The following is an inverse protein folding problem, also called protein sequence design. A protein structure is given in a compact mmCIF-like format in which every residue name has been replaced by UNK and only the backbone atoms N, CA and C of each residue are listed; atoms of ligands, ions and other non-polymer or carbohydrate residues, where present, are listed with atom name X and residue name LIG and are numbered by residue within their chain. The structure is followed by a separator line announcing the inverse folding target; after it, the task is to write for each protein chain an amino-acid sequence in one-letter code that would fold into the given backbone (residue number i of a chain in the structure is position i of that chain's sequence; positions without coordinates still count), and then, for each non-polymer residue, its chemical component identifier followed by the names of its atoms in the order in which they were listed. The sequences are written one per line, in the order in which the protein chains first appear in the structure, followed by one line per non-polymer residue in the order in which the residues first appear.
data_IF_847827713553
#
_entry.id   IF_847827713553
#
_cell.length_a   1.000
_cell.length_b   1.000
_cell.length_c   1.000
_cell.angle_alpha   90.00
_cell.angle_beta   90.00
_cell.angle_gamma   90.00
#
_symmetry.space_group_name_H-M   'P 1'
#
loop_
_entity.id
_entity.type
_entity.pdbx_description
1 polymer ?
#
# COMPACT_ATOMS: atom_id res chain seq x y z
N UNK A 1 -22.30 7.61 -38.23
CA UNK A 1 -23.10 7.40 -37.11
C UNK A 1 -22.18 6.09 -36.38
N UNK A 2 -21.70 7.03 -35.40
CA UNK A 2 -20.51 6.50 -34.78
C UNK A 2 -20.95 5.21 -33.37
N UNK A 3 -20.03 4.18 -33.87
CA UNK A 3 -19.58 3.41 -33.20
C UNK A 3 -18.92 3.04 -32.20
N UNK A 4 -18.16 4.41 -31.80
CA UNK A 4 -17.19 4.47 -30.94
C UNK A 4 -17.42 4.15 -29.21
N UNK A 5 -18.63 4.24 -28.74
CA UNK A 5 -18.90 4.62 -27.16
C UNK A 5 -19.00 3.08 -26.56
N UNK A 6 -19.04 1.96 -26.99
CA UNK A 6 -19.04 0.69 -26.56
C UNK A 6 -18.05 0.05 -25.92
N UNK A 7 -16.85 0.43 -25.90
CA UNK A 7 -15.29 -0.05 -25.42
C UNK A 7 -15.56 0.56 -24.30
N UNK A 8 -15.19 1.95 -24.09
CA UNK A 8 -14.59 2.50 -22.89
C UNK A 8 -15.68 1.63 -21.48
N UNK A 9 -16.47 1.65 -21.79
CA UNK A 9 -18.01 1.76 -20.39
C UNK A 9 -17.47 0.39 -20.04
N UNK A 10 -17.23 -0.72 -21.11
CA UNK A 10 -16.27 -2.44 -20.45
C UNK A 10 -15.48 -2.38 -20.10
N UNK A 11 -14.48 -1.61 -20.27
CA UNK A 11 -13.17 -1.39 -19.98
C UNK A 11 -13.20 -0.74 -18.79
N UNK A 12 -14.16 0.00 -18.29
CA UNK A 12 -14.30 1.07 -16.96
C UNK A 12 -14.91 -0.10 -16.30
N UNK A 13 -15.93 -0.53 -16.23
CA UNK A 13 -16.85 -1.88 -15.82
C UNK A 13 -15.56 -3.27 -15.33
N UNK A 14 -14.13 -3.43 -16.66
CA UNK A 14 -13.21 -4.62 -16.29
C UNK A 14 -12.47 -3.31 -14.65
N UNK A 15 -11.96 -2.65 -15.27
CA UNK A 15 -11.31 -2.34 -14.05
C UNK A 15 -11.72 -2.08 -12.73
N UNK A 16 -13.49 -0.92 -12.46
CA UNK A 16 -13.58 -1.20 -11.43
C UNK A 16 -13.86 -2.88 -10.77
N UNK A 17 -14.39 -4.11 -11.57
CA UNK A 17 -14.34 -5.23 -10.76
C UNK A 17 -12.94 -5.69 -10.58
N UNK A 18 -12.05 -5.57 -11.61
CA UNK A 18 -10.71 -5.57 -10.58
C UNK A 18 -10.45 -4.81 -9.37
N UNK A 19 -11.00 -3.32 -9.01
CA UNK A 19 -10.65 -2.86 -7.67
C UNK A 19 -11.45 -3.33 -6.83
N UNK A 20 -12.30 -3.90 -7.20
CA UNK A 20 -13.45 -4.72 -5.85
C UNK A 20 -13.26 -6.20 -5.87
N UNK A 21 -12.09 -6.76 -6.24
CA UNK A 21 -11.48 -7.86 -5.37
C UNK A 21 -10.89 -7.69 -3.93
N UNK A 22 -11.34 -8.80 -2.98
CA UNK A 22 -11.30 -8.23 -1.71
C UNK A 22 -9.30 -8.44 -1.68
N UNK A 23 -8.69 -7.28 -1.33
CA UNK A 23 -7.28 -6.78 -1.33
C UNK A 23 -6.37 -8.35 -0.51
N UNK A 24 -5.56 -8.09 -0.80
CA UNK A 24 -4.80 -9.29 0.45
C UNK A 24 -4.40 -8.90 1.67
N UNK A 25 -4.31 -9.93 2.61
CA UNK A 25 -3.66 -9.59 3.65
C UNK A 25 -2.94 -8.60 4.34
N UNK A 26 -3.40 -7.42 4.77
CA UNK A 26 -2.84 -6.49 4.80
C UNK A 26 -2.38 -5.11 3.61
N UNK A 27 -3.40 -5.22 3.04
CA UNK A 27 -3.38 -4.65 1.54
C UNK A 27 -3.97 -2.90 1.90
N UNK A 28 -4.57 -2.83 2.76
CA UNK A 28 -4.78 -1.17 3.66
C UNK A 28 -3.27 -0.61 4.16
N UNK A 29 -2.94 -1.06 4.66
CA UNK A 29 -1.27 -0.71 5.29
C UNK A 29 -0.48 -0.38 4.27
N UNK A 30 -0.48 -1.66 2.81
CA UNK A 30 0.60 -1.63 2.01
C UNK A 30 0.42 -0.20 1.14
N UNK A 31 -1.10 0.22 1.00
CA UNK A 31 -1.59 1.11 0.23
C UNK A 31 -1.60 2.58 0.75
N UNK A 32 -1.33 2.38 2.22
CA UNK A 32 -0.98 3.87 3.06
C UNK A 32 0.03 3.60 3.11
N UNK A 33 1.01 2.58 3.35
CA UNK A 33 2.72 3.21 3.65
C UNK A 33 2.87 3.39 1.81
N UNK A 34 2.37 3.21 0.78
CA UNK A 34 2.95 3.78 -0.21
C UNK A 34 2.60 4.79 -0.80
N UNK A 35 0.95 5.61 -0.54
CA UNK A 35 0.73 6.76 -0.46
C UNK A 35 1.62 7.75 0.20
N UNK A 36 1.79 7.47 1.36
CA UNK A 36 2.57 8.48 2.50
C UNK A 36 4.10 8.58 1.77
N UNK A 37 4.66 7.31 1.33
CA UNK A 37 6.07 7.51 0.68
C UNK A 37 6.07 8.56 -0.66
N UNK A 38 5.15 8.16 -1.65
CA UNK A 38 4.88 8.87 -2.30
C UNK A 38 4.49 10.45 -2.08
N UNK A 39 4.47 10.64 -1.22
CA UNK A 39 4.50 12.02 -0.98
C UNK A 39 5.10 12.70 0.09
N UNK A 40 6.68 11.73 0.08
CA UNK A 40 7.81 12.39 0.97
C UNK A 40 8.90 12.13 -0.17
N UNK A 41 9.87 13.69 0.96
CA UNK A 41 10.22 14.46 -0.11
C UNK A 41 11.62 13.18 -0.67
N UNK A 42 11.52 12.05 0.13
CA UNK A 42 12.85 10.88 -0.32
C UNK A 42 12.38 10.68 -1.93
N UNK A 43 11.18 10.35 -2.13
CA UNK A 43 11.02 9.86 -3.21
C UNK A 43 10.68 11.09 -4.33
N UNK A 44 10.13 12.29 -4.15
CA UNK A 44 9.78 13.68 -5.03
C UNK A 44 11.15 14.01 -5.25
N UNK A 45 12.05 13.93 -4.33
CA UNK A 45 13.24 15.37 -4.52
C UNK A 45 14.56 14.35 -4.82
N UNK A 46 14.78 13.17 -3.89
CA UNK A 46 15.97 12.44 -4.31
C UNK A 46 16.09 11.24 -5.57
N UNK A 47 14.37 11.14 -6.05
CA UNK A 47 14.08 10.48 -7.49
C UNK A 47 14.26 8.87 -6.49
N UNK A 48 14.77 8.28 -5.51
CA UNK A 48 14.98 7.51 -4.57
C UNK A 48 13.80 5.96 -4.71
N UNK A 49 13.71 4.93 -4.99
CA UNK A 49 12.39 3.99 -4.58
C UNK A 49 12.16 4.50 -3.65
N UNK A 50 10.76 3.87 -3.25
CA UNK A 50 9.99 3.43 -1.66
C UNK A 50 10.86 2.83 -0.75
N UNK A 51 11.51 1.98 -1.62
CA UNK A 51 12.49 1.12 -0.28
C UNK A 51 13.16 1.36 -0.24
N UNK A 52 14.19 2.13 -1.25
CA UNK A 52 15.71 2.92 -0.72
C UNK A 52 15.43 3.78 -0.25
N UNK A 53 14.34 4.60 0.03
CA UNK A 53 14.17 5.51 1.36
C UNK A 53 13.87 4.51 2.51
N UNK A 54 13.03 3.74 2.90
CA UNK A 54 13.46 2.62 3.95
C UNK A 54 14.33 1.98 4.28
N UNK A 55 15.97 1.26 3.45
CA UNK A 55 16.56 0.29 3.45
C UNK A 55 17.59 1.39 4.13
N UNK A 56 17.91 2.87 3.59
CA UNK A 56 19.22 3.72 4.06
C UNK A 56 18.75 3.88 6.12
N UNK A 57 18.09 3.73 6.53
CA UNK A 57 18.26 3.95 7.82
C UNK A 57 16.85 5.15 8.03
N UNK A 58 16.43 5.34 8.87
CA UNK A 58 15.24 6.56 8.92
C UNK A 58 16.11 7.95 8.51
N UNK A 59 15.56 8.03 7.15
CA UNK A 59 15.93 9.10 6.51
C UNK A 59 15.26 10.26 6.68
N UNK A 60 15.73 11.27 7.00
CA UNK A 60 15.13 12.76 7.61
C UNK A 60 14.11 13.27 6.84
N UNK A 61 14.24 13.17 5.48
CA UNK A 61 13.01 13.29 4.29
C UNK A 61 12.01 12.22 4.83
N UNK A 62 11.44 11.56 5.19
CA UNK A 62 10.58 10.59 5.37
C UNK A 62 9.99 11.05 6.92
N UNK A 63 8.76 11.72 6.72
CA UNK A 63 8.52 11.44 7.74
C UNK A 63 7.57 10.61 8.93
N UNK A 64 7.51 10.87 10.32
CA UNK A 64 7.76 9.68 10.97
C UNK A 64 6.39 9.07 10.69
N UNK A 65 5.46 9.56 10.28
CA UNK A 65 4.01 8.63 10.39
C UNK A 65 4.15 7.81 8.91
N UNK A 66 5.16 7.72 8.02
CA UNK A 66 5.51 6.49 7.02
C UNK A 66 6.35 5.51 8.84
N UNK A 67 7.14 5.86 8.98
CA UNK A 67 7.34 5.22 10.05
C UNK A 67 6.76 4.40 10.52
N UNK A 68 5.80 5.06 11.26
CA UNK A 68 4.73 4.19 12.45
C UNK A 68 3.87 3.89 11.14
N UNK A 69 3.59 3.57 9.83
CA UNK A 69 2.66 2.88 9.13
C UNK A 69 3.90 1.03 8.43
N UNK A 70 4.61 1.96 8.23
CA UNK A 70 5.72 0.91 7.92
C UNK A 70 5.78 -0.23 9.22
N UNK A 71 5.88 0.03 10.44
CA UNK A 71 6.18 -0.76 11.90
C UNK A 71 4.32 -1.57 11.69
N UNK A 72 3.17 -0.89 11.74
CA UNK A 72 1.90 -1.40 11.34
C UNK A 72 2.22 -2.45 10.07
N UNK A 73 2.60 -2.32 9.11
CA UNK A 73 2.52 -3.16 7.91
C UNK A 73 3.07 -4.40 8.26
N UNK A 74 4.41 -4.71 8.80
CA UNK A 74 5.45 -5.43 9.42
C UNK A 74 4.76 -6.44 10.22
N UNK A 75 4.40 -5.63 11.44
CA UNK A 75 3.17 -6.59 12.73
C UNK A 75 2.11 -7.16 12.15
N UNK A 76 1.42 -6.29 10.92
CA UNK A 76 0.05 -7.21 10.23
C UNK A 76 0.89 -8.30 9.59
N UNK A 77 2.16 -8.12 8.89
CA UNK A 77 2.79 -9.27 8.44
C UNK A 77 2.62 -10.40 8.66
N UNK A 78 4.00 -10.00 10.24
CA UNK A 78 3.96 -10.97 11.23
C UNK A 78 3.13 -11.72 11.86
N UNK A 79 1.94 -11.18 12.15
CA UNK A 79 0.78 -11.67 12.64
C UNK A 79 0.27 -12.94 11.64
N UNK A 80 0.29 -12.84 10.52
CA UNK A 80 0.03 -14.07 9.34
C UNK A 80 0.52 -15.19 9.24
N UNK A 81 2.07 -15.11 10.27
CA UNK A 81 2.93 -16.30 10.61
C UNK A 81 2.67 -16.34 12.08
N UNK A 82 2.32 -16.08 12.95
CA UNK A 82 2.35 -15.70 14.69
C UNK A 82 1.14 -16.60 14.53
N UNK A 83 1.10 -18.17 15.00
CA UNK A 83 0.01 -19.18 15.83
C UNK A 83 -0.56 -18.60 16.80
N UNK A 84 -0.18 -17.57 17.86
CA UNK A 84 -0.65 -17.04 18.88
C UNK A 84 -1.56 -15.87 18.49
N UNK A 85 -1.57 -15.08 17.35
CA UNK A 85 -2.64 -14.47 17.15
C UNK A 85 -3.66 -14.87 16.26
N UNK A 86 -3.85 -16.13 16.35
CA UNK A 86 -4.83 -16.87 15.52
C UNK A 86 -6.12 -17.01 16.23
N UNK A 87 -5.92 -17.11 18.07
CA UNK A 87 -7.37 -16.72 18.56
C UNK A 87 -7.20 -15.25 18.86
N UNK A 88 -6.76 -14.39 19.14
CA UNK A 88 -6.50 -12.69 19.18
C UNK A 88 -6.84 -12.32 17.98
N UNK A 89 -7.09 -12.51 16.93
CA UNK A 89 -7.26 -11.72 15.50
C UNK A 89 -6.03 -10.77 14.95
N UNK A 90 -5.99 -10.53 13.77
CA UNK A 90 -4.56 -10.40 13.24
C UNK A 90 -4.16 -8.81 13.96
N UNK A 91 -3.29 -8.48 13.95
CA UNK A 91 -2.79 -6.84 14.73
C UNK A 91 -2.25 -6.36 12.79
N UNK A 92 -3.33 -5.05 13.09
CA UNK A 92 -3.19 -3.82 12.32
C UNK A 92 -4.86 -4.39 10.96
N UNK A 93 -5.05 -2.82 10.49
CA UNK A 93 -6.08 -3.27 9.65
C UNK A 93 -6.31 -4.04 8.70
#
# INVERSE_FOLDING_TARGET
MSAAGLTYDEEVAKIKAEKAKPGRACQGLREDLRECLMQSDCVIKDGKSPKDCLLMGRHPSVPDRCHALRQSFFDCKRSLIDMRTRFRGRKGY
#
